data_IF_124528103994
#
_entry.id   IF_124528103994
#
_cell.length_a   1.000
_cell.length_b   1.000
_cell.length_c   1.000
_cell.angle_alpha   90.00
_cell.angle_beta   90.00
_cell.angle_gamma   90.00
#
_symmetry.space_group_name_H-M   'P 1'
#
loop_
_entity.id
_entity.type
_entity.pdbx_description
1 polymer ?
#
# COMPACT_ATOMS: atom_id res chain seq x y z
N UNK A 1 -12.32 20.00 2.26
CA UNK A 1 -10.95 19.63 3.17
C UNK A 1 -10.16 18.82 2.28
N UNK A 2 -9.02 19.63 2.10
CA UNK A 2 -7.95 19.06 1.40
C UNK A 2 -7.59 17.83 2.08
N UNK A 3 -8.08 16.51 1.46
CA UNK A 3 -7.38 15.54 1.64
C UNK A 3 -5.13 15.55 1.36
N UNK A 4 -4.39 15.85 2.56
CA UNK A 4 -3.33 15.67 1.88
C UNK A 4 -3.08 14.85 1.26
N UNK A 5 -2.61 14.62 0.11
CA UNK A 5 -1.86 14.01 -0.71
C UNK A 5 -0.87 13.01 -0.39
N UNK A 6 -1.04 12.04 -0.10
CA UNK A 6 0.34 11.15 0.70
C UNK A 6 0.95 10.36 -0.95
N UNK A 7 2.13 11.15 -0.57
CA UNK A 7 2.71 10.66 -1.60
C UNK A 7 4.33 9.85 -0.73
N UNK A 8 4.53 8.48 -1.90
CA UNK A 8 5.32 7.25 -1.35
C UNK A 8 6.28 6.81 -2.31
N UNK A 9 7.57 6.38 -1.43
CA UNK A 9 8.48 6.44 -2.40
C UNK A 9 8.95 4.45 -3.08
N UNK A 10 8.45 3.75 -3.78
CA UNK A 10 9.02 2.56 -3.74
C UNK A 10 10.58 2.64 -3.39
N UNK A 11 11.14 1.59 -3.41
CA UNK A 11 12.44 0.84 -3.39
C UNK A 11 13.24 1.06 -4.54
N UNK A 12 12.54 1.03 -5.92
CA UNK A 12 13.06 1.78 -6.98
C UNK A 12 13.29 3.48 -7.22
N UNK A 13 12.59 4.44 -6.06
CA UNK A 13 12.66 5.31 -6.18
C UNK A 13 11.10 6.10 -6.88
N UNK A 14 10.36 4.77 -7.49
CA UNK A 14 9.30 5.76 -8.09
C UNK A 14 8.26 5.95 -7.46
N UNK A 15 7.91 7.39 -7.30
CA UNK A 15 6.89 8.09 -6.45
C UNK A 15 5.50 7.03 -7.13
N UNK A 16 4.82 7.12 -5.63
CA UNK A 16 3.36 6.46 -5.81
C UNK A 16 2.20 7.66 -4.99
N UNK A 17 1.65 8.50 -5.74
CA UNK A 17 0.49 8.77 -4.90
C UNK A 17 -0.57 7.80 -4.78
N UNK A 18 -0.66 8.43 -3.24
CA UNK A 18 -1.79 7.74 -2.22
C UNK A 18 -3.33 8.40 -2.82
N UNK A 19 -4.38 8.14 -3.15
CA UNK A 19 -5.58 8.60 -3.10
C UNK A 19 -6.82 8.25 -1.96
N UNK A 20 -7.39 8.37 -1.79
CA UNK A 20 -8.84 7.86 -0.77
C UNK A 20 -8.36 6.87 -0.17
N UNK A 21 -8.85 6.68 0.87
CA UNK A 21 -9.10 5.58 1.68
C UNK A 21 -9.63 4.80 1.48
N UNK A 22 -9.47 3.04 0.83
CA UNK A 22 -10.73 2.25 0.61
C UNK A 22 -11.26 1.81 2.01
N UNK A 23 -10.54 1.39 2.99
CA UNK A 23 -10.36 0.98 4.05
C UNK A 23 -9.16 1.23 5.12
N UNK A 24 -9.55 1.21 6.59
CA UNK A 24 -8.84 1.15 7.61
C UNK A 24 -9.22 -0.33 8.81
N UNK A 25 -8.14 -0.53 9.12
CA UNK A 25 -8.42 -1.87 10.67
C UNK A 25 -6.98 -1.23 11.22
N UNK A 26 -7.04 -2.82 12.06
CA UNK A 26 -6.30 -3.12 13.39
C UNK A 26 -4.12 -3.12 12.69
N UNK A 27 -4.34 -3.21 11.56
CA UNK A 27 -2.62 -3.57 10.96
C UNK A 27 -2.29 -2.65 10.32
N UNK A 28 -3.51 -1.32 9.54
CA UNK A 28 -3.14 -1.26 7.96
C UNK A 28 -4.53 0.03 7.95
N UNK A 29 -4.15 0.77 7.19
CA UNK A 29 -5.31 1.23 5.79
C UNK A 29 -4.79 1.33 4.16
N UNK A 30 -5.80 0.78 3.45
CA UNK A 30 -5.83 0.68 2.44
C UNK A 30 -6.27 1.88 1.43
N UNK A 31 -5.52 2.00 0.81
CA UNK A 31 -5.70 3.17 -0.29
C UNK A 31 -5.90 3.15 -1.71
N UNK A 32 -6.90 3.80 -2.29
CA UNK A 32 -6.30 3.88 -3.94
C UNK A 32 -5.07 4.34 -4.12
N UNK A 33 -4.75 4.13 -5.67
CA UNK A 33 -3.45 4.52 -6.33
C UNK A 33 -4.19 5.18 -7.85
N UNK A 34 -4.65 6.62 -7.99
CA UNK A 34 -4.79 7.35 -8.87
C UNK A 34 -4.20 7.02 -10.25
N UNK A 35 -3.22 6.94 -10.14
CA UNK A 35 -2.52 6.31 -11.41
C UNK A 35 -2.95 4.80 -11.81
N UNK A 36 -3.38 4.10 -11.13
CA UNK A 36 -3.65 2.18 -11.13
C UNK A 36 -5.14 2.22 -10.48
N UNK A 37 -6.34 1.85 -11.28
CA UNK A 37 -7.22 1.90 -11.14
C UNK A 37 -7.93 0.50 -10.60
N UNK A 38 -7.08 -0.56 -11.22
CA UNK A 38 -7.00 -1.78 -10.71
C UNK A 38 -6.18 -2.27 -9.41
N UNK A 39 -5.73 -1.12 -8.81
CA UNK A 39 -4.28 -1.63 -7.49
C UNK A 39 -4.43 -0.53 -6.56
N UNK A 40 -4.47 -1.34 -5.26
CA UNK A 40 -4.30 -0.63 -4.29
C UNK A 40 -3.52 -0.65 -3.37
N UNK A 41 -2.86 0.52 -2.28
CA UNK A 41 -1.85 0.35 -1.53
C UNK A 41 -2.20 -0.10 -0.07
N UNK A 42 -1.67 -0.78 0.38
CA UNK A 42 -2.21 -1.41 1.88
C UNK A 42 -0.76 -1.15 2.78
N UNK A 43 -0.59 -0.20 3.50
CA UNK A 43 0.23 0.10 4.19
C UNK A 43 -0.05 0.20 5.77
N UNK A 44 0.69 -0.94 6.10
CA UNK A 44 1.11 -1.39 7.50
C UNK A 44 1.00 -0.27 9.08
N UNK A 45 0.80 -0.28 10.16
CA UNK A 45 1.04 0.86 10.71
C UNK A 45 2.33 0.43 11.63
N UNK A 46 2.71 -0.80 11.43
CA UNK A 46 3.53 -1.39 12.05
C UNK A 46 5.10 -2.27 10.85
N UNK A 47 6.39 -2.17 11.32
CA UNK A 47 7.07 -3.08 10.44
C UNK A 47 6.59 -4.40 10.52
N UNK A 48 6.58 -4.91 9.55
CA UNK A 48 5.79 -6.64 9.21
C UNK A 48 7.66 -7.80 9.45
N UNK A 49 7.55 -8.80 9.83
CA UNK A 49 8.42 -9.88 9.92
C UNK A 49 8.96 -10.48 9.14
N UNK A 50 10.01 -10.65 8.99
CA UNK A 50 10.17 -11.33 6.94
C UNK A 50 9.66 -12.60 7.08
N UNK A 51 9.30 -13.27 7.63
CA UNK A 51 8.35 -14.55 7.61
C UNK A 51 6.74 -13.92 6.71
N UNK A 52 6.64 -12.79 7.15
CA UNK A 52 5.31 -12.16 7.16
C UNK A 52 5.62 -11.54 5.48
N UNK A 53 6.42 -10.62 5.38
CA UNK A 53 6.84 -10.07 4.57
C UNK A 53 6.75 -11.36 3.06
N UNK A 54 7.74 -12.42 3.49
CA UNK A 54 8.06 -13.63 2.43
C UNK A 54 6.33 -14.40 1.84
N UNK A 55 5.67 -14.81 2.94
CA UNK A 55 4.73 -15.08 2.74
C UNK A 55 3.22 -14.26 1.77
N UNK A 56 3.53 -12.28 2.55
CA UNK A 56 2.56 -11.76 1.15
C UNK A 56 3.44 -11.44 -0.16
N UNK A 57 4.40 -11.28 -0.15
CA UNK A 57 5.17 -11.71 -1.64
C UNK A 57 4.81 -13.07 -2.24
N UNK A 58 4.77 -14.42 -2.11
CA UNK A 58 4.78 -15.41 -2.25
C UNK A 58 3.05 -15.54 -2.67
N UNK A 59 2.08 -15.12 -2.19
CA UNK A 59 0.86 -14.34 -2.70
C UNK A 59 0.51 -13.55 -3.77
N UNK A 60 1.03 -12.84 -3.80
CA UNK A 60 1.69 -11.84 -4.95
C UNK A 60 2.00 -12.60 -6.62
N UNK A 61 2.75 -13.33 -6.56
CA UNK A 61 3.22 -14.26 -7.86
C UNK A 61 2.58 -15.40 -8.18
N UNK A 62 0.97 -15.49 -7.55
CA UNK A 62 0.33 -16.41 -7.75
C UNK A 62 -0.61 -15.64 -8.96
N UNK A 63 -0.62 -16.43 -10.10
CA UNK A 63 -1.40 -16.18 -11.13
C UNK A 63 -2.89 -16.57 -11.70
#
# INVERSE_FOLDING_TARGET
MNAKVREVFTLRGESLKLGEIVGQGGEGAVYDLAAHKNHVAKIYHRPLEQQRIDKIRAMGKIK
#
